data_IF_975181673382
#
_entry.id   IF_975181673382
#
_cell.length_a   1.000
_cell.length_b   1.000
_cell.length_c   1.000
_cell.angle_alpha   90.00
_cell.angle_beta   90.00
_cell.angle_gamma   90.00
#
_symmetry.space_group_name_H-M   'P 1'
#
loop_
_entity.id
_entity.type
_entity.pdbx_description
1 polymer ?
#
# COMPACT_ATOMS: atom_id res chain seq x y z
N UNK A 1 -4.67 18.26 18.89
CA UNK A 1 -6.12 18.10 18.79
C UNK A 1 -6.93 18.69 18.73
N UNK A 2 -7.49 19.18 17.14
CA UNK A 2 -8.65 20.66 17.42
C UNK A 2 -9.87 19.33 16.53
N UNK A 3 -10.77 19.10 17.26
CA UNK A 3 -11.88 19.16 16.67
C UNK A 3 -13.11 19.99 16.01
N UNK A 4 -12.52 20.01 14.86
CA UNK A 4 -13.89 20.58 13.97
C UNK A 4 -14.88 20.17 13.57
N UNK A 5 -16.21 20.13 14.05
CA UNK A 5 -17.23 19.77 13.60
C UNK A 5 -18.09 20.84 12.04
N UNK A 6 -18.32 20.86 11.38
CA UNK A 6 -18.83 21.37 10.79
C UNK A 6 -20.20 21.08 10.31
N UNK A 7 -21.27 21.32 11.34
CA UNK A 7 -22.48 21.06 10.99
C UNK A 7 -22.84 21.70 9.77
N UNK A 8 -23.83 21.46 8.63
CA UNK A 8 -24.43 22.19 7.83
C UNK A 8 -25.39 21.80 7.73
N UNK A 9 -26.61 22.84 8.96
CA UNK A 9 -28.19 22.55 8.83
C UNK A 9 -28.68 22.61 7.75
N UNK A 10 -29.32 22.58 6.92
CA UNK A 10 -30.03 22.85 5.51
C UNK A 10 -31.38 22.58 6.37
N UNK A 11 -32.44 23.48 6.44
CA UNK A 11 -33.68 23.66 6.90
C UNK A 11 -33.96 24.18 5.35
N UNK A 12 -35.22 23.11 4.87
CA UNK A 12 -35.90 23.08 4.22
C UNK A 12 -37.36 23.39 4.82
N UNK A 13 -37.90 24.83 4.21
CA UNK A 13 -39.59 25.68 4.72
C UNK A 13 -40.27 25.05 3.39
N UNK A 14 -40.94 24.20 3.93
CA UNK A 14 -42.22 23.99 2.92
C UNK A 14 -43.50 24.51 3.19
N UNK A 15 -44.12 25.32 2.82
CA UNK A 15 -45.55 25.94 2.61
C UNK A 15 -46.06 24.98 2.54
N UNK A 16 -47.16 24.33 3.14
CA UNK A 16 -48.11 23.71 2.93
C UNK A 16 -49.54 24.84 2.32
N UNK A 17 -50.14 24.71 1.63
CA UNK A 17 -51.61 25.15 1.56
C UNK A 17 -52.51 24.09 1.30
N UNK A 18 -53.65 24.44 2.32
CA UNK A 18 -54.29 23.96 3.08
C UNK A 18 -55.87 23.74 2.14
N UNK A 19 -56.18 22.74 2.01
CA UNK A 19 -57.53 21.38 1.26
C UNK A 19 -57.97 20.95 2.70
N UNK A 20 -59.69 21.36 3.08
CA UNK A 20 -60.54 21.27 4.30
C UNK A 20 -60.49 19.55 3.79
N UNK A 21 -60.62 18.86 4.51
CA UNK A 21 -61.27 17.53 4.59
C UNK A 21 -60.69 16.70 5.69
N UNK A 22 -60.56 15.98 6.59
CA UNK A 22 -59.52 15.72 7.28
C UNK A 22 -59.74 14.17 7.43
N UNK A 23 -58.63 13.76 7.39
CA UNK A 23 -57.68 12.53 7.72
C UNK A 23 -57.03 13.12 8.92
N UNK A 24 -57.00 12.57 10.00
CA UNK A 24 -56.52 12.35 11.33
C UNK A 24 -55.15 11.79 10.45
N UNK A 25 -54.41 12.23 10.48
CA UNK A 25 -52.69 11.45 10.12
C UNK A 25 -52.06 11.39 11.05
N UNK A 26 -51.98 10.18 11.73
CA UNK A 26 -50.67 9.61 12.89
C UNK A 26 -49.59 10.96 12.65
N UNK A 27 -48.91 11.48 13.84
CA UNK A 27 -47.59 12.02 13.57
C UNK A 27 -46.20 10.86 12.89
N UNK A 28 -45.89 11.82 12.49
CA UNK A 28 -44.54 11.30 11.46
C UNK A 28 -43.06 11.61 12.29
N UNK A 29 -42.38 10.81 12.71
CA UNK A 29 -40.94 11.02 12.88
C UNK A 29 -40.03 11.70 11.80
N UNK A 30 -39.24 12.53 11.57
CA UNK A 30 -38.50 13.24 10.23
C UNK A 30 -37.56 13.08 10.82
N UNK A 31 -36.51 11.90 10.74
CA UNK A 31 -34.89 11.70 10.46
C UNK A 31 -34.42 12.81 9.07
N UNK A 32 -33.18 12.79 9.42
CA UNK A 32 -32.19 13.37 8.55
C UNK A 32 -30.69 12.69 9.00
N UNK A 33 -30.13 12.76 7.89
CA UNK A 33 -29.01 11.82 8.00
C UNK A 33 -27.82 12.79 7.97
N UNK A 34 -26.90 12.38 9.50
CA UNK A 34 -25.90 12.71 10.01
C UNK A 34 -24.62 11.90 9.80
N UNK A 35 -23.58 12.58 8.42
CA UNK A 35 -22.72 12.44 8.08
C UNK A 35 -21.92 12.50 8.90
N UNK A 36 -20.53 11.73 9.71
CA UNK A 36 -19.85 11.20 10.13
C UNK A 36 -18.87 10.62 9.74
N UNK A 37 -17.28 11.82 9.39
CA UNK A 37 -16.26 11.08 8.57
C UNK A 37 -15.39 10.97 10.14
N UNK A 38 -15.19 9.27 9.66
CA UNK A 38 -13.80 9.19 10.23
C UNK A 38 -12.71 9.40 9.60
N UNK A 39 -11.67 9.79 10.12
CA UNK A 39 -9.87 9.63 9.81
C UNK A 39 -9.49 8.12 9.82
N UNK A 40 -9.35 7.08 9.31
CA UNK A 40 -9.06 5.96 9.68
C UNK A 40 -7.03 6.40 8.81
N UNK A 41 -6.29 5.55 9.80
CA UNK A 41 -4.79 5.37 9.44
C UNK A 41 -4.42 4.29 8.73
N UNK A 42 -4.46 3.32 7.63
CA UNK A 42 -3.64 1.93 7.66
C UNK A 42 -2.43 1.97 7.16
N UNK A 43 -1.82 0.79 7.37
CA UNK A 43 -0.45 0.57 7.23
C UNK A 43 -0.37 -0.26 5.54
N UNK A 44 0.51 0.22 4.69
CA UNK A 44 0.52 -0.36 3.63
C UNK A 44 1.60 -0.82 3.06
N UNK A 45 1.82 -2.01 2.52
CA UNK A 45 3.28 -2.32 1.95
C UNK A 45 3.06 -1.49 0.15
N UNK A 46 4.24 -1.11 0.57
CA UNK A 46 4.81 -0.64 -0.55
C UNK A 46 6.03 -0.74 -1.75
N UNK A 47 5.75 -1.55 -2.83
CA UNK A 47 7.17 -2.07 -3.33
C UNK A 47 7.93 -1.08 -3.92
N UNK A 48 9.33 -1.10 -3.58
CA UNK A 48 10.02 -0.32 -3.97
C UNK A 48 10.77 -0.01 -5.52
N UNK A 49 10.45 -0.80 -5.79
CA UNK A 49 11.28 -1.43 -7.03
C UNK A 49 9.82 -1.90 -8.10
N UNK A 50 9.68 -2.00 -9.19
CA UNK A 50 8.62 -2.31 -10.45
C UNK A 50 9.61 -3.43 -10.84
N UNK A 51 11.13 -3.75 -11.20
CA UNK A 51 11.35 -4.93 -11.69
C UNK A 51 12.76 -5.52 -10.61
N UNK A 52 12.90 -6.51 -10.16
CA UNK A 52 13.78 -7.21 -9.68
C UNK A 52 14.49 -8.41 -10.83
N UNK A 53 16.14 -7.97 -10.83
CA UNK A 53 16.95 -9.20 -11.13
C UNK A 53 17.92 -9.80 -10.49
N UNK A 54 17.79 -10.96 -10.47
CA UNK A 54 18.93 -11.93 -9.76
C UNK A 54 19.66 -12.25 -10.92
N UNK A 55 21.40 -11.66 -10.21
CA UNK A 55 21.82 -12.54 -11.21
C UNK A 55 23.16 -13.48 -10.62
N UNK A 56 23.01 -15.13 -10.58
CA UNK A 56 23.73 -15.96 -9.85
C UNK A 56 24.95 -16.07 -10.96
N UNK A 57 25.89 -16.44 -9.51
CA UNK A 57 27.34 -16.77 -10.00
C UNK A 57 27.82 -17.87 -9.75
N UNK A 58 27.67 -18.88 -11.17
CA UNK A 58 28.24 -19.95 -11.06
C UNK A 58 29.35 -20.29 -11.37
N UNK A 59 30.36 -19.72 -12.01
CA UNK A 59 31.50 -19.44 -11.49
C UNK A 59 32.79 -20.66 -10.61
N UNK A 60 33.58 -21.33 -10.93
CA UNK A 60 34.35 -22.19 -10.55
C UNK A 60 34.59 -21.64 -8.85
N UNK A 61 35.04 -20.45 -8.32
CA UNK A 61 35.29 -20.09 -7.01
C UNK A 61 33.81 -20.26 -6.68
N UNK A 62 32.99 -20.17 -6.90
CA UNK A 62 31.82 -20.59 -6.08
C UNK A 62 31.87 -22.06 -5.89
N UNK A 63 32.24 -22.66 -6.06
CA UNK A 63 32.15 -24.15 -5.77
C UNK A 63 33.31 -24.17 -4.87
N UNK A 64 34.14 -23.40 -4.05
CA UNK A 64 35.06 -23.22 -2.92
C UNK A 64 33.86 -23.31 -1.12
N UNK A 65 34.93 -23.79 -0.41
CA UNK A 65 34.31 -23.54 0.67
C UNK A 65 35.36 -22.55 1.45
N UNK A 66 35.11 -21.58 1.93
CA UNK A 66 35.84 -20.61 2.83
C UNK A 66 35.86 -21.19 4.45
N UNK A 67 37.49 -21.48 4.62
CA UNK A 67 37.54 -21.19 6.26
C UNK A 67 36.94 -21.42 7.40
N UNK A 68 35.82 -20.32 7.29
CA UNK A 68 34.84 -20.02 8.18
C UNK A 68 34.15 -20.61 7.64
N UNK A 69 33.17 -21.01 6.53
CA UNK A 69 32.08 -21.88 5.83
C UNK A 69 31.75 -23.25 6.17
N UNK A 70 30.62 -23.71 5.99
CA UNK A 70 30.37 -25.08 6.74
C UNK A 70 29.82 -25.89 4.83
N UNK A 71 29.64 -24.84 4.41
CA UNK A 71 29.18 -25.31 3.01
C UNK A 71 30.00 -24.62 1.66
N UNK A 72 29.74 -25.03 0.02
CA UNK A 72 30.75 -24.07 -0.51
C UNK A 72 29.47 -22.76 -0.75
N UNK A 73 30.22 -21.86 -1.10
CA UNK A 73 29.51 -20.14 -1.44
C UNK A 73 28.45 -20.40 -2.32
N UNK A 74 28.35 -21.32 -3.25
CA UNK A 74 27.30 -21.80 -4.06
C UNK A 74 26.06 -22.30 -3.53
N UNK A 75 25.91 -23.26 -2.75
CA UNK A 75 25.15 -23.92 -1.97
C UNK A 75 24.69 -22.39 -0.32
N UNK A 76 25.24 -21.46 -0.41
CA UNK A 76 24.77 -20.89 0.62
C UNK A 76 24.16 -19.93 -0.04
N UNK A 77 24.42 -19.41 -1.17
CA UNK A 77 23.91 -18.46 -2.12
C UNK A 77 22.64 -18.66 -1.96
N UNK A 78 22.72 -19.80 -3.14
CA UNK A 78 21.30 -20.28 -3.60
C UNK A 78 20.05 -20.29 -2.35
N UNK A 79 20.59 -21.06 -0.80
CA UNK A 79 19.81 -21.13 0.27
C UNK A 79 19.00 -20.17 0.14
N UNK A 80 20.43 -18.87 0.68
CA UNK A 80 20.38 -17.65 0.85
C UNK A 80 19.16 -16.72 0.04
N UNK A 81 19.21 -16.91 -0.78
CA UNK A 81 17.92 -16.53 -2.26
C UNK A 81 17.00 -16.97 -2.07
N UNK A 82 16.61 -18.34 -1.55
CA UNK A 82 15.65 -19.31 -1.35
C UNK A 82 15.04 -18.57 -0.27
N UNK A 83 15.29 -18.44 0.81
CA UNK A 83 14.83 -17.84 2.23
C UNK A 83 14.74 -16.69 2.04
N UNK A 84 15.38 -15.79 1.62
CA UNK A 84 14.91 -14.36 1.34
C UNK A 84 13.92 -14.12 0.23
N UNK A 85 13.76 -14.27 -0.32
CA UNK A 85 12.29 -14.34 -1.49
C UNK A 85 11.65 -15.08 -0.80
N UNK A 86 11.60 -15.75 -0.26
CA UNK A 86 10.00 -16.12 0.55
C UNK A 86 9.45 -15.38 1.32
N UNK A 87 10.44 -13.86 1.80
CA UNK A 87 9.62 -12.98 2.69
C UNK A 87 9.24 -11.95 2.06
N UNK A 88 8.98 -11.98 0.94
CA UNK A 88 9.07 -10.74 -0.19
C UNK A 88 7.76 -10.90 -0.15
N UNK A 89 7.05 -9.56 0.10
CA UNK A 89 5.40 -9.53 -0.31
C UNK A 89 5.31 -9.63 -1.36
N UNK A 90 4.07 -10.52 -2.44
CA UNK A 90 4.03 -10.13 -3.49
C UNK A 90 3.07 -8.79 -4.09
N UNK A 91 3.80 -7.84 -4.44
CA UNK A 91 3.47 -6.45 -4.57
C UNK A 91 3.53 -6.05 -6.46
N UNK A 92 3.48 -7.36 -7.21
CA UNK A 92 3.45 -7.02 -8.57
C UNK A 92 4.77 -6.72 -9.26
N UNK A 93 5.87 -7.47 -8.72
CA UNK A 93 7.41 -6.87 -9.43
C UNK A 93 7.23 -7.73 -10.48
N UNK A 94 8.19 -7.16 -11.58
CA UNK A 94 8.78 -8.41 -12.83
C UNK A 94 10.01 -9.07 -12.37
N UNK A 95 10.01 -10.33 -12.53
CA UNK A 95 10.92 -10.57 -11.91
C UNK A 95 11.82 -11.76 -12.94
N UNK A 96 12.95 -11.37 -12.76
CA UNK A 96 14.11 -12.27 -13.47
C UNK A 96 15.30 -12.68 -12.79
N UNK A 97 15.91 -14.32 -13.29
CA UNK A 97 16.32 -14.49 -12.86
C UNK A 97 17.49 -15.36 -13.82
N UNK A 98 19.22 -14.89 -13.22
CA UNK A 98 19.57 -14.91 -14.93
C UNK A 98 21.02 -15.56 -13.79
N UNK A 99 22.15 -16.79 -14.44
CA UNK A 99 22.79 -17.05 -14.32
C UNK A 99 24.42 -16.45 -15.19
N UNK A 100 25.35 -15.96 -15.13
CA UNK A 100 26.15 -15.41 -15.91
C UNK A 100 27.48 -16.72 -16.06
N UNK A 101 27.60 -17.93 -15.90
CA UNK A 101 28.71 -18.24 -16.38
C UNK A 101 28.06 -19.59 -16.72
N UNK A 102 27.60 -19.97 -17.82
CA UNK A 102 27.78 -19.11 -18.59
C UNK A 102 26.12 -18.16 -18.86
N UNK A 103 26.32 -17.07 -19.62
CA UNK A 103 24.86 -15.86 -19.65
C UNK A 103 23.66 -17.09 -20.03
N UNK A 104 22.38 -17.26 -18.71
CA UNK A 104 21.75 -17.81 -19.24
C UNK A 104 20.37 -17.19 -18.47
N UNK A 105 19.03 -16.88 -18.89
CA UNK A 105 17.98 -16.85 -18.31
C UNK A 105 17.21 -17.72 -17.88
N UNK A 106 17.68 -17.96 -16.70
CA UNK A 106 17.13 -19.41 -15.74
C UNK A 106 15.70 -19.09 -15.79
N UNK A 107 15.04 -17.96 -15.55
CA UNK A 107 13.53 -17.15 -15.47
C UNK A 107 13.60 -16.12 -16.21
N UNK A 108 13.34 -15.86 -17.36
CA UNK A 108 13.20 -14.57 -17.95
C UNK A 108 12.13 -13.74 -17.51
N UNK A 109 12.81 -12.53 -17.72
CA UNK A 109 11.75 -11.04 -16.24
C UNK A 109 10.39 -11.17 -16.75
N UNK A 110 9.71 -11.72 -16.28
CA UNK A 110 8.15 -11.24 -16.52
C UNK A 110 7.82 -10.47 -15.19
N UNK A 111 6.12 -10.77 -15.16
CA UNK A 111 5.10 -9.99 -13.68
C UNK A 111 5.09 -11.63 -13.09
N UNK A 112 5.38 -11.56 -11.67
CA UNK A 112 5.99 -12.87 -11.16
C UNK A 112 5.68 -12.77 -9.59
N UNK A 113 5.32 -13.68 -8.23
CA UNK A 113 5.46 -13.80 -7.05
C UNK A 113 6.82 -14.12 -7.08
N UNK A 114 7.11 -13.79 -5.95
CA UNK A 114 8.84 -13.43 -5.62
C UNK A 114 9.39 -14.90 -5.02
N UNK A 115 8.26 -15.79 -4.83
CA UNK A 115 8.51 -17.10 -4.90
C UNK A 115 9.19 -17.78 -5.71
N UNK A 116 8.89 -17.75 -6.99
CA UNK A 116 9.85 -17.90 -8.31
C UNK A 116 10.66 -18.02 -8.41
N UNK A 117 11.66 -17.07 -7.68
CA UNK A 117 13.24 -16.81 -7.19
C UNK A 117 13.17 -18.63 -6.90
N UNK A 118 12.75 -19.14 -5.75
CA UNK A 118 12.91 -20.26 -5.10
C UNK A 118 12.93 -21.54 -6.18
N UNK A 119 11.50 -21.64 -7.28
CA UNK A 119 11.65 -22.48 -8.12
C UNK A 119 12.72 -22.13 -9.26
N UNK A 120 12.94 -21.37 -9.73
CA UNK A 120 14.41 -21.00 -10.68
C UNK A 120 15.85 -21.51 -10.28
N UNK A 121 15.85 -21.17 -8.83
CA UNK A 121 17.31 -21.68 -8.63
C UNK A 121 17.38 -23.23 -8.71
N UNK A 122 16.25 -24.14 -8.34
CA UNK A 122 16.39 -25.90 -8.96
C UNK A 122 16.96 -25.85 -10.06
N UNK A 123 16.39 -24.69 -11.43
CA UNK A 123 16.83 -24.72 -12.75
C UNK A 123 18.42 -24.74 -12.66
N UNK A 124 19.08 -24.41 -11.58
CA UNK A 124 20.70 -24.14 -11.83
C UNK A 124 21.16 -25.75 -11.73
N UNK A 125 22.02 -25.37 -12.20
CA UNK A 125 23.49 -26.56 -12.44
C UNK A 125 24.16 -27.20 -10.97
N UNK A 126 23.64 -27.84 -10.46
CA UNK A 126 24.51 -28.74 -8.98
C UNK A 126 25.85 -28.35 -9.15
N UNK A 127 26.68 -28.13 -9.52
CA UNK A 127 27.78 -27.88 -9.09
C UNK A 127 28.29 -26.36 -10.30
N UNK A 128 28.79 -25.47 -9.88
CA UNK A 128 29.04 -24.17 -10.32
C UNK A 128 30.63 -24.49 -11.33
N UNK A 129 30.71 -24.23 -12.24
CA UNK A 129 31.89 -24.36 -12.98
C UNK A 129 32.37 -22.99 -14.34
N UNK A 130 33.22 -22.80 -14.21
CA UNK A 130 33.58 -22.30 -15.85
C UNK A 130 34.28 -20.19 -15.23
N UNK A 131 34.91 -19.44 -16.14
CA UNK A 131 35.60 -18.56 -15.72
C UNK A 131 34.39 -17.27 -14.75
N UNK A 132 34.69 -16.41 -14.35
CA UNK A 132 34.01 -15.31 -13.93
C UNK A 132 33.82 -13.80 -15.10
N UNK A 133 32.67 -14.20 -16.15
CA UNK A 133 32.66 -13.14 -17.16
C UNK A 133 31.99 -12.13 -16.58
N UNK A 134 32.19 -11.48 -16.03
CA UNK A 134 31.62 -10.49 -15.17
C UNK A 134 31.49 -9.75 -15.73
N UNK A 135 32.20 -8.74 -16.62
CA UNK A 135 31.86 -7.68 -17.99
C UNK A 135 31.22 -7.90 -18.93
N UNK A 136 30.87 -9.01 -19.57
CA UNK A 136 30.10 -9.68 -20.78
C UNK A 136 28.78 -9.94 -19.85
N UNK A 137 28.82 -10.02 -18.29
CA UNK A 137 27.01 -10.47 -17.92
C UNK A 137 26.68 -8.70 -17.73
N UNK A 138 27.62 -7.89 -17.56
CA UNK A 138 27.04 -6.61 -17.31
C UNK A 138 26.32 -5.98 -18.80
N UNK A 139 26.96 -6.40 -19.77
CA UNK A 139 26.59 -6.31 -21.09
C UNK A 139 25.59 -6.71 -21.40
N UNK A 140 25.52 -8.40 -21.20
CA UNK A 140 24.30 -8.71 -21.23
C UNK A 140 22.75 -8.06 -20.47
N UNK A 141 23.16 -7.57 -19.19
CA UNK A 141 22.00 -7.02 -18.23
C UNK A 141 21.83 -5.75 -18.95
N UNK A 142 22.93 -5.28 -19.22
CA UNK A 142 22.41 -4.08 -20.35
C UNK A 142 21.06 -3.96 -21.22
N UNK A 143 21.06 -5.41 -21.91
CA UNK A 143 20.05 -5.88 -23.07
C UNK A 143 18.70 -6.06 -22.37
N UNK A 144 18.75 -6.77 -21.61
CA UNK A 144 17.80 -6.56 -20.25
C UNK A 144 16.74 -5.35 -20.00
N UNK A 145 18.01 -4.82 -19.45
CA UNK A 145 17.69 -3.41 -18.83
C UNK A 145 17.06 -2.11 -19.90
N UNK A 146 17.09 -2.58 -21.41
CA UNK A 146 16.64 -1.56 -22.54
C UNK A 146 15.40 -2.21 -22.88
N UNK A 147 15.06 -3.59 -22.25
CA UNK A 147 13.44 -3.72 -22.28
C UNK A 147 12.45 -3.43 -21.51
N UNK A 148 13.18 -2.44 -20.24
CA UNK A 148 12.44 -2.26 -19.01
C UNK A 148 11.84 -0.97 -18.53
N UNK A 149 11.24 -0.89 -18.10
CA UNK A 149 10.49 0.55 -17.71
C UNK A 149 10.38 0.96 -16.62
N UNK A 150 10.69 1.82 -15.23
CA UNK A 150 10.48 2.08 -13.49
C UNK A 150 11.52 1.52 -13.40
N UNK A 151 11.93 1.29 -11.82
CA UNK A 151 12.61 1.32 -11.15
C UNK A 151 13.11 -0.07 -10.87
N UNK A 152 14.72 -0.86 -11.40
CA UNK A 152 15.29 -2.08 -11.19
C UNK A 152 16.14 -2.06 -9.78
N UNK A 153 16.03 -3.52 -9.32
CA UNK A 153 16.68 -3.38 -8.27
C UNK A 153 17.53 -5.13 -8.68
N UNK A 154 18.83 -4.77 -9.03
CA UNK A 154 19.89 -6.33 -9.46
C UNK A 154 20.52 -6.63 -8.53
N UNK A 155 20.09 -8.02 -7.70
CA UNK A 155 21.04 -9.14 -7.22
C UNK A 155 22.13 -9.42 -7.64
N UNK A 156 23.40 -9.09 -7.40
CA UNK A 156 24.80 -9.47 -8.11
C UNK A 156 25.55 -10.06 -7.04
N UNK A 157 25.70 -11.10 -7.27
CA UNK A 157 26.65 -11.98 -6.48
C UNK A 157 27.74 -11.78 -7.19
N UNK A 158 29.09 -11.70 -6.47
CA UNK A 158 30.45 -11.20 -7.32
C UNK A 158 31.46 -11.56 -5.90
N UNK A 159 32.37 -12.07 -6.36
CA UNK A 159 33.81 -11.81 -5.38
C UNK A 159 34.68 -10.44 -6.14
N UNK A 160 34.29 -10.08 -6.91
CA UNK A 160 35.25 -9.11 -7.26
C UNK A 160 36.14 -9.39 -8.59
N UNK A 161 36.24 -10.69 -9.08
CA UNK A 161 37.12 -11.67 -9.85
C UNK A 161 36.78 -11.00 -12.00
N UNK A 162 37.29 -10.29 -12.35
CA UNK A 162 36.97 -10.44 -13.48
C UNK A 162 37.86 -10.41 -14.50
N UNK A 163 37.79 -10.92 -15.76
CA UNK A 163 38.69 -10.89 -17.09
C UNK A 163 38.52 -9.46 -17.49
N UNK A 164 39.81 -8.97 -17.25
CA UNK A 164 39.77 -7.66 -18.42
C UNK A 164 39.82 -7.82 -19.81
N UNK A 165 39.48 -6.97 -20.47
CA UNK A 165 38.64 -6.99 -21.90
C UNK A 165 39.58 -5.61 -22.02
N UNK A 166 39.94 -5.71 -23.58
CA UNK A 166 40.60 -4.61 -24.02
C UNK A 166 39.78 -3.70 -24.65
N UNK A 167 39.86 -2.41 -24.49
CA UNK A 167 39.04 -1.28 -24.70
C UNK A 167 37.20 -1.57 -24.13
N UNK A 168 37.27 -2.63 -23.22
CA UNK A 168 36.45 -2.65 -22.37
C UNK A 168 36.07 -1.51 -21.26
N UNK A 169 35.24 -0.90 -20.43
CA UNK A 169 35.30 -0.12 -19.32
C UNK A 169 35.38 -1.18 -17.99
N UNK A 170 36.19 -0.80 -17.36
CA UNK A 170 36.07 -1.93 -15.87
C UNK A 170 34.47 -2.08 -15.39
N UNK A 171 34.26 -2.95 -14.60
CA UNK A 171 32.83 -3.44 -13.52
C UNK A 171 32.61 -2.31 -13.12
N UNK A 172 33.40 -1.32 -12.92
CA UNK A 172 32.49 -0.42 -11.98
C UNK A 172 32.38 0.98 -12.81
N UNK A 173 33.19 1.53 -14.28
CA UNK A 173 32.55 2.24 -15.35
C UNK A 173 31.65 1.69 -15.60
N UNK A 174 31.11 0.51 -15.96
CA UNK A 174 30.17 -0.36 -16.39
C UNK A 174 29.03 0.09 -15.59
N UNK A 175 29.30 -0.06 -14.26
CA UNK A 175 27.87 -0.31 -13.58
C UNK A 175 27.32 1.46 -13.25
N UNK A 176 28.01 1.93 -13.47
CA UNK A 176 28.33 3.85 -13.29
C UNK A 176 27.16 3.88 -14.91
N UNK A 177 27.81 3.43 -15.87
CA UNK A 177 27.26 4.10 -16.92
C UNK A 177 25.85 3.19 -17.20
N UNK A 178 25.36 2.04 -16.64
CA UNK A 178 24.10 1.63 -16.48
C UNK A 178 23.29 2.49 -15.38
N UNK A 179 23.88 2.44 -14.36
CA UNK A 179 23.15 3.31 -13.36
C UNK A 179 23.03 5.26 -13.98
N UNK A 180 23.91 5.46 -14.96
CA UNK A 180 23.08 6.85 -15.57
C UNK A 180 22.09 6.84 -16.73
N UNK A 181 22.11 5.37 -17.40
CA UNK A 181 21.34 5.71 -18.46
C UNK A 181 19.92 4.73 -18.17
N UNK A 182 19.76 3.98 -17.37
CA UNK A 182 18.68 3.19 -16.55
C UNK A 182 18.49 3.76 -15.19
N UNK A 183 17.33 3.45 -14.27
CA UNK A 183 16.78 3.38 -12.37
C UNK A 183 16.76 2.10 -12.11
N UNK A 184 18.58 2.33 -12.29
CA UNK A 184 19.03 0.53 -11.66
C UNK A 184 19.41 1.16 -10.27
N UNK A 185 19.67 0.15 -9.52
CA UNK A 185 20.23 0.06 -8.50
C UNK A 185 20.47 -1.50 -7.68
N UNK A 186 22.04 -0.89 -7.77
CA UNK A 186 22.95 -2.44 -7.82
C UNK A 186 22.91 -2.95 -6.27
N UNK A 187 22.46 -4.09 -5.89
CA UNK A 187 22.38 -4.53 -4.63
C UNK A 187 23.56 -5.46 -4.74
N UNK A 188 24.96 -5.18 -4.32
CA UNK A 188 26.13 -6.11 -4.82
C UNK A 188 26.32 -6.90 -3.30
N UNK A 189 26.09 -8.31 -3.41
CA UNK A 189 26.71 -9.51 -2.68
C UNK A 189 28.06 -9.96 -2.72
N UNK A 190 29.27 -9.50 -1.68
CA UNK A 190 30.12 -9.48 -2.03
C UNK A 190 30.70 -10.63 -1.00
N UNK A 191 31.54 -11.65 -1.50
CA UNK A 191 31.95 -13.01 -0.98
C UNK A 191 33.63 -12.77 -1.62
N UNK A 192 34.20 -11.73 -1.87
CA UNK A 192 35.42 -11.92 -2.07
C UNK A 192 36.49 -11.83 -1.25
N UNK A 193 37.41 -12.63 -1.23
CA UNK A 193 38.35 -12.73 -0.30
C UNK A 193 39.82 -11.91 -0.07
N UNK A 194 40.14 -11.86 -1.44
CA UNK A 194 41.24 -10.43 -1.59
C UNK A 194 40.71 -8.67 -1.62
N UNK A 195 42.01 -8.04 -1.22
CA UNK A 195 41.39 -6.59 -0.84
C UNK A 195 40.76 -5.88 -2.32
N UNK A 196 41.66 -6.23 -3.25
CA UNK A 196 42.12 -5.49 -4.48
C UNK A 196 39.79 -5.89 -5.30
N UNK A 197 39.53 -6.99 -4.28
CA UNK A 197 38.58 -7.73 -5.45
C UNK A 197 37.60 -6.86 -4.21
N UNK A 198 37.61 -6.60 -3.07
CA UNK A 198 36.64 -6.06 -2.19
C UNK A 198 36.62 -4.58 -2.54
N UNK A 199 37.58 -3.64 -3.04
CA UNK A 199 37.61 -2.39 -3.90
C UNK A 199 37.15 -2.51 -5.02
N UNK A 200 37.14 -3.30 -6.00
CA UNK A 200 36.11 -3.51 -7.21
C UNK A 200 34.99 -3.62 -7.03
N UNK A 201 34.39 -4.22 -6.15
CA UNK A 201 32.57 -4.56 -5.41
C UNK A 201 32.22 -3.20 -5.07
N UNK A 202 33.32 -2.66 -4.00
CA UNK A 202 32.78 -1.73 -3.26
C UNK A 202 32.79 -0.08 -4.60
N UNK A 203 33.77 -0.16 -5.10
CA UNK A 203 33.63 1.14 -6.62
C UNK A 203 32.11 1.06 -7.44
N UNK A 204 31.89 -0.72 -7.64
CA UNK A 204 30.59 -0.66 -8.21
C UNK A 204 29.46 -0.18 -8.04
N UNK A 205 29.73 -0.46 -6.36
CA UNK A 205 28.28 0.40 -5.81
C UNK A 205 28.22 1.76 -5.64
N UNK A 206 29.36 2.53 -6.42
CA UNK A 206 29.01 3.89 -5.97
C UNK A 206 28.61 4.66 -7.17
N UNK A 207 28.04 3.53 -8.05
CA UNK A 207 27.13 3.59 -9.74
C UNK A 207 25.93 4.95 -8.91
N UNK A 208 25.46 4.87 -8.29
CA UNK A 208 24.75 6.15 -7.74
C UNK A 208 23.99 5.58 -6.42
N UNK A 209 22.90 6.48 -5.66
CA UNK A 209 22.86 7.18 -4.22
C UNK A 209 22.00 5.44 -3.50
N UNK A 210 21.40 4.55 -4.23
CA UNK A 210 20.61 3.42 -3.86
C UNK A 210 21.35 2.06 -4.48
N UNK A 211 22.54 2.03 -4.61
CA UNK A 211 23.46 1.27 -5.10
C UNK A 211 24.47 0.56 -3.76
N UNK A 212 24.59 -0.55 -3.30
CA UNK A 212 25.02 -0.57 -1.83
C UNK A 212 25.49 -2.08 -2.11
N UNK A 213 27.08 -2.39 -1.37
CA UNK A 213 27.40 -3.82 -0.92
C UNK A 213 26.77 -4.65 0.18
N UNK A 214 26.46 -5.82 0.39
CA UNK A 214 26.18 -6.28 1.01
C UNK A 214 27.05 -7.25 1.29
N UNK A 215 27.70 -7.44 2.29
CA UNK A 215 28.99 -8.84 2.69
C UNK A 215 27.66 -10.14 2.99
N UNK A 216 28.64 -11.10 2.24
CA UNK A 216 27.76 -12.33 2.19
C UNK A 216 27.57 -12.78 3.24
N UNK A 217 28.50 -12.81 4.38
CA UNK A 217 28.22 -13.42 5.60
C UNK A 217 27.01 -13.04 6.13
N UNK A 218 26.94 -11.60 6.31
CA UNK A 218 25.29 -10.80 6.64
C UNK A 218 24.25 -11.46 5.69
N UNK A 219 24.69 -11.67 4.26
CA UNK A 219 23.37 -12.11 3.53
C UNK A 219 23.19 -13.57 3.94
N UNK A 220 23.93 -14.33 4.14
CA UNK A 220 23.73 -15.91 4.63
C UNK A 220 23.45 -16.21 5.83
N UNK A 221 23.38 -15.27 6.79
CA UNK A 221 22.79 -14.96 8.54
C UNK A 221 21.62 -14.85 8.60
N UNK A 222 21.16 -12.94 7.91
CA UNK A 222 19.82 -12.83 7.54
C UNK A 222 19.64 -12.94 6.16
N UNK A 223 18.97 -13.35 5.41
CA UNK A 223 18.40 -13.46 3.80
C UNK A 223 17.31 -12.17 3.46
N UNK A 224 16.63 -12.26 4.62
CA UNK A 224 15.91 -10.23 4.33
C UNK A 224 16.65 -9.49 4.22
N UNK A 225 17.86 -9.18 5.09
CA UNK A 225 18.42 -8.08 5.24
C UNK A 225 18.60 -7.51 3.46
N UNK A 226 19.20 -8.60 2.74
CA UNK A 226 19.35 -8.49 1.25
C UNK A 226 17.93 -7.73 0.65
N UNK A 227 16.91 -8.34 0.85
CA UNK A 227 15.60 -8.32 0.44
C UNK A 227 14.65 -7.08 0.77
N UNK A 228 15.17 -6.59 2.15
CA UNK A 228 14.57 -5.24 2.61
C UNK A 228 14.48 -4.10 1.86
N UNK A 229 15.16 -3.63 0.95
CA UNK A 229 14.61 -2.80 -0.44
C UNK A 229 13.86 -2.47 -1.15
N UNK A 230 13.34 -4.17 -1.48
CA UNK A 230 12.27 -4.12 -2.32
C UNK A 230 10.91 -3.51 -1.40
N UNK A 231 10.13 -3.70 -0.51
CA UNK A 231 9.41 -2.87 -0.24
C UNK A 231 9.59 -2.26 1.16
N UNK A 232 8.99 -1.02 1.21
CA UNK A 232 8.43 -0.03 2.38
C UNK A 232 7.34 -0.20 2.81
N UNK A 233 6.72 0.08 4.22
CA UNK A 233 5.23 0.27 4.87
C UNK A 233 5.09 1.94 4.77
N UNK A 234 4.30 2.46 4.16
CA UNK A 234 3.47 3.54 4.20
C UNK A 234 1.95 3.75 4.97
N UNK A 235 2.05 5.25 6.07
CA UNK A 235 0.72 5.31 6.58
C UNK A 235 -0.24 6.29 5.27
N UNK A 236 -1.32 5.42 4.67
CA UNK A 236 -1.99 6.25 4.21
C UNK A 236 -3.79 6.55 4.99
N UNK A 237 -4.01 7.45 4.66
CA UNK A 237 -4.89 8.16 5.06
C UNK A 237 -6.22 7.71 4.34
N UNK A 238 -7.46 7.38 4.71
CA UNK A 238 -8.64 7.14 4.25
C UNK A 238 -9.35 7.58 4.99
N UNK A 239 -10.92 8.62 4.39
CA UNK A 239 -11.73 9.25 4.87
C UNK A 239 -13.00 7.98 5.00
N UNK A 240 -13.63 7.13 6.04
CA UNK A 240 -14.81 6.76 5.81
C UNK A 240 -15.63 7.46 6.22
N UNK A 241 -16.94 7.17 5.47
CA UNK A 241 -18.66 8.11 6.22
C UNK A 241 -19.10 7.22 6.39
N UNK A 242 -19.63 7.12 7.99
CA UNK A 242 -20.46 6.52 8.56
C UNK A 242 -22.13 7.73 7.94
N UNK A 243 -23.07 7.08 7.46
CA UNK A 243 -24.35 7.86 7.69
C UNK A 243 -25.52 7.15 8.86
N UNK A 244 -25.66 8.42 9.78
CA UNK A 244 -26.53 7.55 10.87
C UNK A 244 -27.74 8.49 10.54
N UNK A 245 -29.01 7.77 10.62
CA UNK A 245 -30.07 8.52 10.83
C UNK A 245 -30.18 8.89 12.21
N UNK A 246 -30.35 10.48 12.55
CA UNK A 246 -30.76 11.63 13.28
C UNK A 246 -32.21 11.98 13.34
N UNK A 247 -33.04 11.65 14.51
CA UNK A 247 -34.07 12.73 14.34
C UNK A 247 -33.82 14.01 14.66
N UNK A 248 -34.27 14.71 13.67
CA UNK A 248 -34.58 16.11 13.45
C UNK A 248 -35.63 16.74 13.79
N UNK A 249 -36.83 16.07 13.81
CA UNK A 249 -37.85 16.57 14.24
C UNK A 249 -39.33 15.56 14.42
N UNK A 250 -40.64 15.75 14.84
CA UNK A 250 -41.79 14.91 14.83
C UNK A 250 -42.78 16.39 14.20
N UNK A 251 -43.82 15.67 13.08
CA UNK A 251 -44.41 15.94 12.55
C UNK A 251 -45.68 15.60 13.14
N UNK A 252 -45.91 17.27 13.27
CA UNK A 252 -47.52 16.41 14.58
C UNK A 252 -48.93 17.07 13.53
N UNK A 253 -50.00 16.71 14.03
CA UNK A 253 -51.21 17.25 12.98
C UNK A 253 -51.60 18.51 13.84
N UNK A 254 -52.62 19.58 13.48
CA UNK A 254 -53.02 20.83 13.80
C UNK A 254 -54.23 19.99 15.61
N UNK A 255 -53.52 21.06 16.35
CA UNK A 255 -54.71 20.25 17.64
C UNK A 255 -55.98 21.41 17.47
N UNK A 256 -56.77 20.66 17.05
CA UNK A 256 -58.29 21.64 16.80
C UNK A 256 -58.95 21.40 17.95
N UNK A 257 -59.91 22.67 18.59
CA UNK A 257 -60.78 22.89 19.32
C UNK A 257 -62.03 23.21 18.80
N UNK A 258 -63.37 22.73 18.99
CA UNK A 258 -64.60 23.08 18.98
C UNK A 258 -64.64 24.44 18.58
N UNK A 259 -65.94 25.09 17.97
CA UNK A 259 -65.96 26.15 18.11
C UNK A 259 -66.87 26.76 19.24
N UNK A 260 -66.70 28.06 19.09
CA UNK A 260 -66.72 28.38 21.35
C UNK A 260 -66.35 27.42 22.02
N UNK A 261 -65.05 26.74 21.81
CA UNK A 261 -64.84 26.13 23.12
C UNK A 261 -63.16 25.64 23.27
N UNK A 262 -62.52 25.90 24.48
CA UNK A 262 -61.20 25.47 24.75
C UNK A 262 -60.85 24.39 25.54
N UNK A 263 -61.89 23.43 25.40
CA UNK A 263 -61.90 21.94 25.81
C UNK A 263 -61.03 21.37 24.84
N UNK A 264 -59.80 20.28 25.73
CA UNK A 264 -59.10 19.42 24.67
C UNK A 264 -60.16 18.60 24.42
N UNK A 265 -60.34 18.34 22.75
CA UNK A 265 -61.21 17.27 22.62
C UNK A 265 -60.10 15.90 22.59
N UNK A 266 -60.81 14.47 22.94
CA UNK A 266 -60.06 13.43 23.52
C UNK A 266 -59.38 12.79 21.90
N UNK A 267 -59.46 13.17 20.50
CA UNK A 267 -58.39 13.29 19.67
C UNK A 267 -57.29 14.14 19.66
N UNK A 268 -57.04 15.25 19.88
CA UNK A 268 -55.92 16.06 20.51
C UNK A 268 -55.92 15.72 21.54
N UNK A 269 -56.11 15.23 22.22
CA UNK A 269 -55.32 14.94 23.97
C UNK A 269 -54.35 13.64 23.18
N UNK A 270 -54.69 12.72 22.64
CA UNK A 270 -53.84 11.72 22.20
C UNK A 270 -53.14 12.53 21.50
N UNK A 271 -52.73 13.29 20.48
CA UNK A 271 -51.65 13.84 19.60
C UNK A 271 -51.06 14.64 20.98
N UNK A 272 -51.12 15.59 21.38
CA UNK A 272 -50.85 15.90 23.12
C UNK A 272 -49.49 14.98 23.40
N UNK A 273 -50.36 13.94 23.86
CA UNK A 273 -49.41 12.69 24.10
C UNK A 273 -49.05 11.93 23.67
N UNK A 274 -48.23 11.69 22.69
CA UNK A 274 -47.60 11.06 21.36
C UNK A 274 -46.46 12.63 21.43
N UNK A 275 -46.70 13.66 21.65
CA UNK A 275 -45.33 14.47 21.39
C UNK A 275 -45.18 15.03 22.79
N UNK A 276 -45.86 14.45 23.46
CA UNK A 276 -45.25 14.54 25.21
C UNK A 276 -44.13 13.20 25.34
N UNK A 277 -44.69 11.89 24.86
CA UNK A 277 -43.45 11.47 24.99
C UNK A 277 -42.21 11.00 23.86
N UNK A 278 -42.85 12.01 22.64
CA UNK A 278 -41.27 12.06 21.85
C UNK A 278 -40.35 13.09 22.37
N UNK A 279 -40.62 14.02 23.06
CA UNK A 279 -39.83 15.25 23.81
C UNK A 279 -39.29 14.80 24.85
N UNK A 280 -39.68 13.69 25.59
CA UNK A 280 -39.43 12.93 26.86
C UNK A 280 -38.65 12.05 26.65
N UNK A 281 -38.41 10.90 25.30
CA UNK A 281 -37.75 10.15 24.76
C UNK A 281 -36.41 11.16 24.07
N UNK A 282 -36.48 12.24 23.71
CA UNK A 282 -35.72 13.13 23.01
C UNK A 282 -35.37 14.25 23.72
N UNK A 283 -34.52 14.56 24.68
CA UNK A 283 -33.97 15.21 26.16
C UNK A 283 -33.67 16.85 25.30
N UNK A 284 -33.02 16.71 23.88
CA UNK A 284 -33.08 17.65 23.69
C UNK A 284 -33.67 18.22 22.28
N UNK A 285 -34.97 17.66 22.13
CA UNK A 285 -35.62 18.18 21.53
C UNK A 285 -36.56 19.55 22.54
N UNK A 286 -37.28 20.49 21.62
CA UNK A 286 -38.16 21.43 21.84
C UNK A 286 -39.33 21.73 21.24
N UNK A 287 -40.60 22.55 21.93
CA UNK A 287 -41.58 21.86 21.05
C UNK A 287 -41.84 23.69 21.00
N UNK A 288 -42.19 24.50 19.75
CA UNK A 288 -42.92 25.42 19.25
C UNK A 288 -44.24 25.75 19.18
N UNK A 289 -45.33 26.40 19.73
CA UNK A 289 -46.78 26.19 20.02
C UNK A 289 -46.88 27.37 19.47
N UNK A 290 -47.26 27.41 18.31
CA UNK A 290 -48.19 28.72 17.68
C UNK A 290 -49.80 28.18 17.92
N UNK A 291 -50.56 29.78 18.33
CA UNK A 291 -52.34 29.51 18.61
C UNK A 291 -52.63 30.36 17.00
N UNK A 292 -53.76 29.92 16.70
CA UNK A 292 -54.48 30.58 15.54
C UNK A 292 -55.79 30.43 16.09
N UNK A 293 -56.52 31.63 15.61
CA UNK A 293 -58.15 31.29 16.32
C UNK A 293 -58.76 31.94 14.53
N UNK A 294 -59.69 31.31 14.37
CA UNK A 294 -60.22 31.70 13.14
C UNK A 294 -60.59 33.05 12.92
N UNK A 295 -61.25 33.82 11.60
CA UNK A 295 -62.04 35.15 11.87
C UNK A 295 -63.29 34.92 11.74
N UNK A 296 -63.72 34.09 12.13
CA UNK A 296 -65.27 34.50 12.50
C UNK A 296 -65.42 35.25 13.75
N UNK A 297 -64.68 35.62 14.55
CA UNK A 297 -65.11 35.78 16.06
C UNK A 297 -65.34 37.43 15.56
N UNK A 298 -66.13 38.17 16.45
CA UNK A 298 -65.93 39.57 16.61
C UNK A 298 -65.26 39.81 17.43
N UNK A 299 -64.30 41.29 16.91
CA UNK A 299 -63.38 41.52 17.60
C UNK A 299 -64.36 42.56 18.67
N UNK A 300 -63.74 42.42 19.71
CA UNK A 300 -64.11 42.93 21.32
C UNK A 300 -64.07 44.76 20.77
#
# INVERSE_FOLDING_TARGET
MYKNSFGLALAILTSLLFTAGGIVQAGEIIYADDIKQNVVTKEVLVRAADNVIVLVDSSSSMGETDKNRTKPNYQLETEALKAGFQRVPDLGYNIGVYRFTPWEAVYPIQKADPAVVAEALTKLPDKPAGPTPLLQSLDELEKVLKGLSGKTFVYLFSDGGYIKLKNHPSPWEKTKMLAQDYDVCFQLIDYSAQKREKEIVADMAKANWCSRVIPFDSYVIQPYYGVGPLFYTRWDTEIESLTEKKVVGYKVDNVLFDVDKYDITPVAKEEIDKIGKFITANPSAFAVLFGYTDDTGKPE
#
